data_IF_594467374277
#
_entry.id   IF_594467374277
#
_cell.length_a   1.000
_cell.length_b   1.000
_cell.length_c   1.000
_cell.angle_alpha   90.00
_cell.angle_beta   90.00
_cell.angle_gamma   90.00
#
_symmetry.space_group_name_H-M   'P 1'
#
loop_
_entity.id
_entity.type
_entity.pdbx_description
1 polymer ?
#
# COMPACT_ATOMS: atom_id res chain seq x y z
N UNK A 1 17.05 3.66 -15.18
CA UNK A 1 15.48 2.73 -15.63
C UNK A 1 15.59 1.76 -16.42
N UNK A 2 16.35 1.41 -16.86
CA UNK A 2 16.89 0.22 -17.35
C UNK A 2 17.11 -1.13 -16.57
N UNK A 3 17.49 -0.76 -15.16
CA UNK A 3 17.97 -1.63 -14.01
C UNK A 3 16.59 -2.23 -13.48
N UNK A 4 15.32 -1.19 -13.63
CA UNK A 4 13.71 -2.02 -13.18
C UNK A 4 13.00 -2.77 -14.44
N UNK A 5 13.36 -2.27 -15.91
CA UNK A 5 12.98 -2.50 -16.89
C UNK A 5 13.07 -3.65 -17.16
N UNK A 6 14.51 -4.30 -16.90
CA UNK A 6 15.81 -5.58 -17.36
C UNK A 6 14.88 -6.53 -16.68
N UNK A 7 14.36 -6.43 -15.46
CA UNK A 7 13.61 -6.93 -14.33
C UNK A 7 12.31 -7.39 -15.16
N UNK A 8 11.67 -6.34 -15.21
CA UNK A 8 10.16 -6.36 -15.52
C UNK A 8 10.14 -7.50 -16.90
N UNK A 9 10.76 -7.14 -17.69
CA UNK A 9 10.52 -7.34 -19.32
C UNK A 9 11.45 -9.07 -18.72
N UNK A 10 12.17 -9.68 -17.95
CA UNK A 10 12.80 -10.93 -17.64
C UNK A 10 11.52 -11.46 -17.10
N UNK A 11 10.52 -11.06 -16.11
CA UNK A 11 9.34 -11.37 -15.10
C UNK A 11 10.56 -11.61 -13.90
N UNK A 12 10.86 -11.25 -13.43
CA UNK A 12 12.16 -11.20 -12.52
C UNK A 12 11.97 -10.12 -11.27
N UNK A 13 10.66 -10.38 -11.23
CA UNK A 13 10.37 -9.56 -10.06
C UNK A 13 8.85 -10.20 -8.88
N UNK A 14 9.20 -9.74 -7.61
CA UNK A 14 7.69 -10.31 -7.18
C UNK A 14 7.08 -9.29 -6.35
N UNK A 15 5.79 -9.60 -6.16
CA UNK A 15 4.74 -8.87 -5.19
C UNK A 15 4.73 -8.83 -4.12
N UNK A 16 4.71 -7.55 -3.26
CA UNK A 16 4.64 -8.50 -1.23
C UNK A 16 3.04 -7.84 -0.98
N UNK A 17 2.55 -8.54 0.03
CA UNK A 17 1.22 -8.55 0.41
C UNK A 17 0.69 -7.48 0.22
N UNK A 18 1.29 -6.52 0.50
CA UNK A 18 0.89 -5.09 0.62
C UNK A 18 0.63 -4.41 -1.24
N UNK A 19 1.35 -5.02 -2.01
CA UNK A 19 1.39 -4.69 -3.39
C UNK A 19 -0.03 -5.50 -3.59
N UNK A 20 -0.31 -6.50 -3.61
CA UNK A 20 -1.36 -7.59 -3.85
C UNK A 20 -2.50 -6.90 -3.11
N UNK A 21 -2.71 -6.29 -1.86
CA UNK A 21 -4.18 -5.66 -1.58
C UNK A 21 -4.49 -4.54 -2.98
N UNK A 22 -3.23 -4.36 -3.76
CA UNK A 22 -3.95 -2.90 -3.98
C UNK A 22 -4.17 -3.63 -5.58
N UNK A 23 -3.81 -4.29 -6.04
CA UNK A 23 -3.96 -5.69 -7.27
C UNK A 23 -5.82 -6.33 -6.67
N UNK A 24 -5.97 -6.37 -5.72
CA UNK A 24 -7.47 -6.85 -5.10
C UNK A 24 -8.46 -5.91 -4.97
N UNK A 25 -7.95 -4.58 -4.63
CA UNK A 25 -9.10 -3.43 -4.57
C UNK A 25 -9.58 -3.36 -6.43
N UNK A 26 -8.85 -3.43 -7.09
CA UNK A 26 -9.08 -3.30 -8.46
C UNK A 26 -8.42 -1.85 -8.89
N UNK A 27 -8.02 -1.28 -8.43
CA UNK A 27 -7.18 0.37 -8.36
C UNK A 27 -6.64 0.11 -9.50
N UNK A 28 -5.12 -0.62 -8.83
CA UNK A 28 -3.78 -0.98 -9.81
C UNK A 28 -3.66 -2.16 -10.38
N UNK A 29 -3.30 -2.83 -11.43
CA UNK A 29 -3.01 -3.69 -12.34
C UNK A 29 -1.91 -4.34 -12.20
N UNK A 30 -1.24 -5.57 -12.45
CA UNK A 30 0.05 -5.65 -12.73
C UNK A 30 0.52 -5.17 -13.92
N UNK A 31 -0.23 -5.05 -14.84
CA UNK A 31 0.03 -4.13 -16.12
C UNK A 31 0.43 -2.87 -16.04
N UNK A 32 -0.44 -2.53 -14.74
CA UNK A 32 0.28 -0.73 -14.71
C UNK A 32 1.60 -0.36 -14.02
N UNK A 33 1.27 -1.71 -12.88
CA UNK A 33 2.98 -1.67 -12.10
C UNK A 33 4.27 -1.73 -12.94
N UNK A 34 4.01 -2.62 -14.50
CA UNK A 34 4.68 -2.83 -15.32
C UNK A 34 5.19 -1.76 -16.11
N UNK A 35 4.05 -0.95 -16.89
CA UNK A 35 3.79 0.43 -17.27
C UNK A 35 5.09 1.43 -16.74
N UNK A 36 4.41 1.71 -15.57
CA UNK A 36 5.03 2.59 -14.90
C UNK A 36 6.73 2.06 -14.42
N UNK A 37 7.37 0.66 -14.16
CA UNK A 37 8.34 0.76 -13.96
C UNK A 37 9.17 0.51 -15.23
N UNK A 38 8.25 0.38 -16.58
CA UNK A 38 9.25 0.49 -17.86
C UNK A 38 9.71 1.70 -18.84
N UNK A 39 8.75 2.81 -18.22
CA UNK A 39 8.24 4.14 -18.43
C UNK A 39 8.82 5.14 -17.90
N UNK A 40 8.14 4.96 -16.46
CA UNK A 40 8.05 6.25 -15.09
C UNK A 40 9.37 6.59 -15.02
N UNK A 41 9.59 7.71 -13.83
CA UNK A 41 10.44 8.40 -13.29
C UNK A 41 10.50 8.28 -11.74
N UNK A 42 11.58 7.95 -11.65
CA UNK A 42 12.08 7.68 -9.58
C UNK A 42 12.01 9.00 -9.54
N UNK A 43 10.64 9.31 -8.46
CA UNK A 43 10.28 10.49 -7.69
C UNK A 43 11.50 10.28 -6.48
N UNK A 44 11.36 9.19 -5.69
CA UNK A 44 12.15 9.09 -4.57
C UNK A 44 13.25 7.63 -4.15
N UNK A 45 14.25 7.93 -4.09
CA UNK A 45 15.44 7.06 -3.64
C UNK A 45 15.44 7.38 -2.00
N UNK A 46 15.73 6.06 -1.69
CA UNK A 46 15.57 5.86 0.25
C UNK A 46 16.32 4.90 0.35
N UNK A 47 17.65 4.85 1.50
CA UNK A 47 18.27 4.29 1.96
C UNK A 47 17.71 3.46 3.57
N UNK A 48 17.48 2.59 3.47
CA UNK A 48 17.29 1.51 4.85
C UNK A 48 18.69 1.00 4.63
N UNK A 49 19.31 0.98 6.41
CA UNK A 49 20.63 0.38 6.70
C UNK A 49 19.92 -1.44 7.04
N UNK A 50 18.62 -1.75 6.65
CA UNK A 50 18.26 -2.87 7.33
C UNK A 50 17.91 -3.79 5.78
N UNK A 51 17.31 -2.91 5.25
CA UNK A 51 16.51 -2.88 3.71
C UNK A 51 17.25 -2.01 2.51
N UNK A 52 18.17 -1.89 2.81
CA UNK A 52 18.90 -1.23 1.17
C UNK A 52 18.11 -0.29 0.93
N UNK A 53 18.38 0.41 -0.15
CA UNK A 53 17.77 0.75 -1.01
C UNK A 53 15.98 0.87 -1.44
N UNK A 54 15.70 1.41 -1.90
CA UNK A 54 14.07 1.42 -2.24
C UNK A 54 13.95 2.63 -2.90
N UNK A 55 12.98 2.69 -4.04
CA UNK A 55 12.44 3.70 -5.12
C UNK A 55 10.80 3.95 -5.22
N UNK A 56 10.54 4.87 -5.04
CA UNK A 56 9.45 5.63 -5.46
C UNK A 56 9.36 5.87 -7.10
N UNK A 57 8.83 5.16 -7.95
CA UNK A 57 8.51 5.65 -8.94
C UNK A 57 7.07 5.88 -9.57
N UNK A 58 7.01 6.94 -10.41
CA UNK A 58 5.62 7.89 -10.75
C UNK A 58 6.13 7.41 -12.24
N UNK A 59 4.91 6.29 -12.86
CA UNK A 59 4.58 6.31 -14.38
C UNK A 59 3.50 6.42 -14.53
N UNK A 60 2.69 6.23 -16.22
CA UNK A 60 1.30 6.35 -16.72
C UNK A 60 1.08 5.19 -16.93
N UNK A 61 -0.37 4.53 -17.18
CA UNK A 61 -0.87 3.49 -17.43
C UNK A 61 -2.18 3.89 -17.65
N UNK A 62 -2.69 3.69 -19.20
CA UNK A 62 -3.66 3.65 -19.60
C UNK A 62 -3.98 5.48 -19.66
N UNK A 63 -3.56 6.23 -19.18
CA UNK A 63 -4.42 7.68 -19.20
C UNK A 63 -3.93 7.59 -17.39
N UNK A 64 -3.74 6.94 -16.39
CA UNK A 64 -3.44 7.21 -14.95
C UNK A 64 -2.67 7.33 -14.87
N UNK A 65 -1.89 7.97 -13.79
CA UNK A 65 -0.81 7.82 -13.05
C UNK A 65 -0.46 7.03 -12.01
N UNK A 66 0.58 6.18 -11.80
CA UNK A 66 0.79 4.99 -10.87
C UNK A 66 1.57 5.03 -9.86
N UNK A 67 1.79 5.08 -9.12
CA UNK A 67 3.41 5.03 -7.89
C UNK A 67 3.67 3.55 -7.54
N UNK A 68 5.00 3.45 -7.86
CA UNK A 68 5.33 1.89 -7.76
C UNK A 68 6.19 2.20 -6.44
N UNK A 69 6.12 1.83 -5.16
CA UNK A 69 7.14 1.16 -4.40
C UNK A 69 8.05 0.21 -5.15
N UNK A 70 9.10 0.00 -4.80
CA UNK A 70 9.76 -1.21 -4.64
C UNK A 70 11.30 -1.27 -4.77
N UNK A 71 11.68 -2.29 -4.04
CA UNK A 71 13.89 -2.17 -4.12
C UNK A 71 14.41 -3.58 -4.62
N UNK A 72 15.22 -3.54 -4.43
CA UNK A 72 16.00 -4.73 -4.60
C UNK A 72 16.11 -5.69 -3.41
N UNK A 73 15.74 -7.85 -4.02
CA UNK A 73 15.85 -8.35 -3.36
C UNK A 73 17.19 -8.49 -2.85
N UNK A 74 17.71 -9.42 -2.07
CA UNK A 74 19.20 -9.83 -1.90
C UNK A 74 19.85 -10.43 -2.89
N UNK A 75 19.12 -11.36 -3.53
CA UNK A 75 19.77 -11.55 -4.93
C UNK A 75 19.93 -11.34 -6.65
N UNK A 76 19.24 -9.58 -6.07
CA UNK A 76 19.64 -8.77 -7.20
C UNK A 76 18.27 -8.96 -8.14
N UNK A 77 16.89 -9.67 -7.59
CA UNK A 77 15.96 -9.72 -8.21
C UNK A 77 15.04 -8.44 -7.78
N UNK A 78 14.07 -7.74 -7.93
CA UNK A 78 12.95 -6.93 -7.76
C UNK A 78 11.72 -6.82 -6.76
N UNK A 79 11.65 -6.19 -5.95
CA UNK A 79 10.65 -6.46 -5.25
C UNK A 79 9.77 -5.29 -5.06
N UNK A 80 8.15 -5.49 -5.54
CA UNK A 80 7.42 -4.56 -5.65
C UNK A 80 6.52 -4.45 -4.24
N UNK A 81 6.88 -3.04 -3.40
CA UNK A 81 6.79 -3.47 -2.02
C UNK A 81 4.89 -2.73 -1.94
N UNK A 82 4.45 -1.92 -2.89
CA UNK A 82 3.38 -1.14 -2.81
C UNK A 82 3.03 -0.62 -3.87
N UNK A 83 2.00 -0.38 -4.74
CA UNK A 83 1.24 0.23 -5.68
C UNK A 83 0.08 0.72 -5.39
N UNK A 84 0.07 2.59 -5.92
CA UNK A 84 -1.53 3.38 -5.75
C UNK A 84 -1.61 4.25 -6.69
N UNK A 85 -2.76 4.52 -7.28
CA UNK A 85 -3.06 5.79 -7.65
C UNK A 85 -2.85 7.09 -6.89
N UNK A 86 -1.88 8.12 -7.27
CA UNK A 86 -1.11 8.88 -6.46
C UNK A 86 -2.54 10.03 -5.80
N UNK A 87 -2.69 10.60 -5.06
CA UNK A 87 -4.22 10.76 -4.73
C UNK A 87 -3.84 12.35 -3.91
N UNK A 88 -4.51 13.31 -3.65
CA UNK A 88 -4.56 14.52 -2.42
C UNK A 88 -5.24 13.65 -1.34
N UNK A 89 -5.28 14.32 -0.07
CA UNK A 89 -4.26 15.45 -0.06
C UNK A 89 -2.22 14.83 0.39
N UNK A 90 -2.21 13.68 0.22
CA UNK A 90 -0.42 13.40 -0.23
C UNK A 90 0.13 13.51 -1.31
N UNK A 91 -0.69 14.00 -2.36
CA UNK A 91 -0.12 14.27 -3.50
C UNK A 91 -0.82 15.60 -4.39
N UNK A 92 0.38 16.83 -4.80
CA UNK A 92 -0.73 17.79 -5.06
C UNK A 92 -0.75 17.47 -6.75
N UNK A 93 0.26 16.81 -7.14
CA UNK A 93 0.08 16.33 -8.38
C UNK A 93 0.64 14.74 -8.35
N UNK A 94 0.75 14.45 -9.36
CA UNK A 94 1.21 13.06 -9.26
C UNK A 94 3.01 12.75 -9.18
N UNK A 95 3.66 13.79 -9.32
CA UNK A 95 4.86 14.18 -9.33
C UNK A 95 5.05 14.91 -8.13
N UNK A 96 4.32 15.55 -7.00
CA UNK A 96 4.94 16.72 -6.49
C UNK A 96 4.21 15.86 -5.08
N UNK A 97 4.99 15.41 -3.96
CA UNK A 97 4.04 14.87 -2.60
C UNK A 97 3.77 16.72 -1.95
N UNK A 98 2.53 16.70 -1.37
CA UNK A 98 2.11 17.54 -0.65
C UNK A 98 3.18 17.74 0.56
N UNK A 99 3.57 19.25 1.28
CA UNK A 99 4.11 19.33 2.33
C UNK A 99 2.74 19.41 3.48
N UNK A 100 1.44 19.51 3.13
CA UNK A 100 0.51 19.21 3.93
C UNK A 100 0.09 17.68 4.69
N UNK A 101 0.95 17.10 4.08
CA UNK A 101 0.67 15.35 4.91
C UNK A 101 1.49 15.49 5.99
N UNK A 102 2.10 16.67 6.48
CA UNK A 102 2.68 17.00 7.84
C UNK A 102 1.63 17.25 9.15
N UNK A 103 0.51 18.11 8.64
CA UNK A 103 -0.45 18.70 9.75
C UNK A 103 -1.12 17.11 10.33
N UNK A 104 -1.64 15.65 10.09
CA UNK A 104 -2.00 14.54 10.39
C UNK A 104 -0.93 13.40 10.80
N UNK A 105 0.75 13.91 10.58
CA UNK A 105 1.70 13.36 11.60
C UNK A 105 1.14 13.16 12.43
N UNK A 106 1.37 11.67 13.19
CA UNK A 106 1.44 11.14 14.52
C UNK A 106 2.46 12.30 15.32
N UNK A 107 2.34 13.76 16.06
CA UNK A 107 3.56 13.86 16.67
C UNK A 107 3.45 13.39 17.60
N UNK A 108 4.86 12.93 18.03
CA UNK A 108 5.58 12.60 19.10
C UNK A 108 5.35 10.67 19.34
N UNK A 109 6.17 10.14 18.82
CA UNK A 109 6.32 8.78 19.29
C UNK A 109 6.62 7.59 18.71
N UNK A 110 5.91 7.65 16.91
CA UNK A 110 6.03 6.30 16.37
C UNK A 110 6.64 7.18 15.38
N UNK A 111 7.67 6.72 14.18
CA UNK A 111 8.11 6.32 13.23
C UNK A 111 7.55 4.88 12.82
N UNK A 112 7.21 4.29 11.77
CA UNK A 112 6.86 3.08 10.79
C UNK A 112 7.62 2.01 11.43
N UNK A 113 7.13 1.33 12.52
CA UNK A 113 7.93 -0.10 12.82
C UNK A 113 8.74 -0.31 11.82
N UNK A 114 8.07 -0.94 10.58
CA UNK A 114 9.00 -1.81 9.81
C UNK A 114 10.42 -1.03 8.44
N UNK A 115 10.05 0.17 8.74
CA UNK A 115 10.75 1.51 7.54
C UNK A 115 11.19 2.20 8.26
N UNK A 116 10.89 3.03 9.22
CA UNK A 116 11.20 4.15 10.10
C UNK A 116 10.98 5.81 9.14
N UNK A 117 9.55 5.08 8.21
CA UNK A 117 8.89 6.31 7.48
C UNK A 117 7.67 7.11 8.18
N UNK A 118 8.06 8.20 8.43
CA UNK A 118 6.23 9.08 9.19
C UNK A 118 4.99 8.47 8.99
N UNK A 119 4.24 7.92 9.78
CA UNK A 119 3.16 7.62 10.08
C UNK A 119 1.86 8.74 10.25
N UNK A 120 0.80 8.48 9.75
CA UNK A 120 -0.49 9.59 9.48
C UNK A 120 -1.96 8.55 9.42
N UNK A 121 -2.58 9.19 10.17
CA UNK A 121 -4.08 8.82 11.04
C UNK A 121 -4.70 8.74 9.03
N UNK A 122 -5.20 7.71 9.28
CA UNK A 122 -6.44 7.35 7.88
C UNK A 122 -7.48 6.66 8.07
N UNK A 123 -8.61 6.87 7.13
CA UNK A 123 -9.63 5.97 7.20
C UNK A 123 -9.75 5.17 6.25
N UNK A 124 -10.14 3.80 6.68
CA UNK A 124 -9.51 2.68 5.80
C UNK A 124 -11.21 2.53 5.43
N UNK A 125 -11.36 2.36 3.75
CA UNK A 125 -12.61 2.34 3.55
C UNK A 125 -13.31 0.87 3.46
N UNK A 126 -12.25 0.15 3.45
CA UNK A 126 -12.55 -1.29 3.69
C UNK A 126 -11.88 -2.16 3.67
N UNK A 127 -11.71 -2.71 5.12
CA UNK A 127 -11.25 -4.03 5.84
C UNK A 127 -11.89 -4.78 6.19
N UNK A 128 -11.18 -6.21 5.53
CA UNK A 128 -11.48 -7.95 5.06
C UNK A 128 -11.13 -8.42 6.07
N UNK A 129 -11.58 -8.78 7.48
CA UNK A 129 -11.83 -9.75 8.36
C UNK A 129 -12.02 -11.48 8.09
N UNK A 130 -11.41 -12.24 8.88
CA UNK A 130 -11.70 -13.83 8.24
C UNK A 130 -11.60 -14.28 10.24
N UNK A 131 -13.13 -14.78 10.92
CA UNK A 131 -12.59 -15.15 12.04
C UNK A 131 -13.09 -16.20 11.83
N UNK A 132 -12.82 -17.13 12.07
CA UNK A 132 -13.20 -18.41 12.12
C UNK A 132 -13.99 -18.82 10.86
N UNK A 133 -13.40 -18.81 9.74
CA UNK A 133 -13.94 -18.88 8.17
C UNK A 133 -14.88 -17.75 8.01
N UNK A 134 -15.80 -17.51 8.71
CA UNK A 134 -16.69 -15.98 8.28
C UNK A 134 -15.79 -14.52 8.14
N UNK A 135 -15.95 -14.57 6.80
CA UNK A 135 -15.64 -12.94 6.19
C UNK A 135 -16.81 -11.69 6.74
N UNK A 136 -15.83 -10.83 7.60
CA UNK A 136 -16.26 -9.57 8.32
C UNK A 136 -15.92 -8.67 7.07
N UNK A 137 -16.89 -7.62 6.86
CA UNK A 137 -16.10 -6.45 5.91
C UNK A 137 -16.41 -5.11 6.64
N UNK A 138 -14.93 -4.85 7.36
CA UNK A 138 -14.88 -3.40 8.31
C UNK A 138 -15.15 -2.43 6.93
N UNK A 139 -15.98 -1.15 7.69
CA UNK A 139 -15.94 0.19 6.85
C UNK A 139 -15.89 0.96 7.43
N UNK A 140 -14.64 2.31 6.82
CA UNK A 140 -14.75 3.30 7.57
C UNK A 140 -13.84 2.50 8.80
N UNK A 141 -12.92 2.00 8.69
CA UNK A 141 -11.86 1.99 9.96
C UNK A 141 -11.00 2.68 10.26
N UNK A 142 -11.08 3.48 11.57
CA UNK A 142 -9.79 4.45 11.61
C UNK A 142 -8.46 3.81 11.97
N UNK A 143 -7.24 4.30 11.35
CA UNK A 143 -5.96 3.55 10.78
C UNK A 143 -5.13 4.68 11.09
N UNK A 144 -4.07 4.48 10.81
CA UNK A 144 -2.69 4.90 11.05
C UNK A 144 -1.87 4.41 9.65
N UNK A 145 -1.50 5.18 8.64
CA UNK A 145 -0.86 4.41 7.42
C UNK A 145 0.59 5.33 7.30
N UNK A 146 1.89 4.29 6.62
CA UNK A 146 2.93 4.84 6.92
C UNK A 146 2.91 5.11 5.54
N UNK A 147 3.49 6.69 4.78
CA UNK A 147 3.29 7.52 3.95
C UNK A 147 4.96 6.61 3.18
N UNK A 148 4.98 5.85 3.49
CA UNK A 148 6.67 5.28 2.92
C UNK A 148 6.66 3.83 2.34
N UNK A 149 6.05 2.99 3.11
CA UNK A 149 6.13 1.47 3.09
C UNK A 149 4.72 0.68 2.40
N UNK A 150 3.45 1.59 3.05
CA UNK A 150 2.34 1.65 2.97
C UNK A 150 1.48 0.80 3.83
N UNK A 151 2.56 0.12 5.20
CA UNK A 151 2.03 -0.23 5.90
C UNK A 151 1.02 0.14 6.90
N UNK A 152 0.28 -0.31 7.64
CA UNK A 152 -1.03 -0.19 8.30
C UNK A 152 -1.30 -0.59 9.67
N UNK A 153 -1.32 -0.08 10.93
CA UNK A 153 -1.54 0.06 11.94
C UNK A 153 -2.75 0.27 12.33
N UNK A 154 -3.59 -0.43 13.71
CA UNK A 154 -4.73 -0.06 14.54
C UNK A 154 -4.22 0.59 15.94
N UNK A 155 -5.04 1.86 16.48
CA UNK A 155 -4.87 1.50 18.02
C UNK A 155 -5.02 0.43 18.73
N UNK A 156 -4.60 -0.12 19.75
CA UNK A 156 -5.20 -0.99 20.35
C UNK A 156 -6.62 -1.12 21.18
N UNK A 157 -7.23 0.66 21.11
CA UNK A 157 -8.55 0.49 21.42
C UNK A 157 -9.48 0.82 20.07
N UNK A 158 -9.09 0.80 19.00
CA UNK A 158 -9.77 0.79 17.85
C UNK A 158 -10.09 -0.74 17.85
N UNK A 159 -8.94 -1.55 17.62
CA UNK A 159 -9.22 -2.89 17.75
C UNK A 159 -10.01 -3.44 19.26
N UNK A 160 -10.05 -2.87 20.21
CA UNK A 160 -10.78 -3.72 21.44
C UNK A 160 -12.68 -3.29 20.91
N UNK A 161 -12.21 -2.09 20.37
CA UNK A 161 -14.16 -2.09 19.65
C UNK A 161 -14.47 -2.89 18.61
N UNK A 162 -13.44 -3.16 17.74
CA UNK A 162 -14.11 -3.87 16.75
C UNK A 162 -14.62 -5.00 16.78
N UNK A 163 -13.30 -5.48 18.09
CA UNK A 163 -13.65 -7.33 18.62
C UNK A 163 -15.48 -7.12 19.14
N UNK A 164 -15.72 -6.03 19.98
CA UNK A 164 -16.81 -5.86 20.94
C UNK A 164 -18.23 -5.82 19.61
N UNK A 165 -17.84 -4.98 18.40
CA UNK A 165 -18.74 -4.97 17.25
C UNK A 165 -19.09 -6.34 16.87
N UNK A 166 -18.03 -6.73 16.48
CA UNK A 166 -18.35 -8.10 16.05
C UNK A 166 -18.85 -9.55 16.90
N UNK A 167 -18.23 -9.38 18.27
CA UNK A 167 -18.82 -10.68 19.46
C UNK A 167 -19.92 -9.94 19.57
N UNK A 168 -20.84 -8.82 19.90
CA UNK A 168 -22.03 -8.47 19.79
C UNK A 168 -23.00 -8.48 18.36
N UNK A 169 -22.21 -9.11 17.57
CA UNK A 169 -23.16 -9.06 16.15
C UNK A 169 -23.57 -8.06 15.73
N UNK A 170 -23.00 -6.75 15.69
CA UNK A 170 -23.74 -5.58 15.32
C UNK A 170 -23.14 -5.07 14.05
N UNK A 171 -23.77 -6.12 13.17
CA UNK A 171 -23.40 -5.51 11.50
C UNK A 171 -24.56 -4.80 11.37
N UNK A 172 -24.50 -4.19 10.36
CA UNK A 172 -24.93 -2.81 9.89
C UNK A 172 -25.82 -3.54 8.60
N UNK A 173 -25.07 -4.39 7.59
CA UNK A 173 -25.59 -5.02 6.38
C UNK A 173 -24.79 -6.54 5.55
N UNK A 174 -24.79 -7.17 5.26
CA UNK A 174 -24.25 -8.03 4.08
C UNK A 174 -24.00 -7.80 2.51
N UNK A 175 -22.99 -8.27 2.77
CA UNK A 175 -22.16 -7.59 1.63
C UNK A 175 -21.92 -9.51 0.97
N UNK A 176 -22.59 -9.26 -0.79
CA UNK A 176 -21.88 -10.34 -1.30
C UNK A 176 -20.33 -10.70 -1.20
N UNK A 177 -19.96 -11.83 -1.48
CA UNK A 177 -18.23 -12.30 -1.36
C UNK A 177 -18.27 -13.37 -2.37
N UNK A 178 -17.70 -13.07 -3.99
CA UNK A 178 -17.23 -13.92 -4.86
C UNK A 178 -15.98 -14.81 -4.42
N UNK A 179 -15.78 -16.16 -4.67
CA UNK A 179 -14.86 -16.81 -4.40
C UNK A 179 -13.81 -17.58 -5.54
N UNK A 180 -12.63 -17.23 -5.97
CA UNK A 180 -12.22 -17.45 -7.03
C UNK A 180 -11.14 -18.43 -6.22
N UNK A 181 -11.04 -19.66 -7.33
CA UNK A 181 -10.01 -20.48 -7.05
C UNK A 181 -8.77 -20.22 -7.97
N UNK A 182 -7.29 -20.26 -7.74
CA UNK A 182 -6.45 -19.74 -8.59
C UNK A 182 -5.69 -21.08 -9.70
N UNK A 183 -6.42 -21.98 -10.31
CA UNK A 183 -6.19 -22.97 -10.81
C UNK A 183 -5.38 -22.63 -12.20
#
# INVERSE_FOLDING_TARGET
MEWFGCRVRESRYILSEHAMRSLVSGEVGVLDIEAALLAGNVLEERFNSMRGTSYLVCGESNGKPVHVKCAADKIGGLVVIFAYVPALPFWESPMRRSNIGGSNVIDSGGTCFFCGGAMTKITMGSFDYRREGQLCVIKKLPAILCQQCGEKYLEAEVGRKLNALIDEKKFSHTEQANVIDYE
#
